data_IF_111658401092
#
_entry.id   IF_111658401092
#
_cell.length_a   1.000
_cell.length_b   1.000
_cell.length_c   1.000
_cell.angle_alpha   90.00
_cell.angle_beta   90.00
_cell.angle_gamma   90.00
#
_symmetry.space_group_name_H-M   'P 1'
#
loop_
_entity.id
_entity.type
_entity.pdbx_description
1 polymer ?
#
# COMPACT_ATOMS: atom_id res chain seq x y z
N UNK A 1 25.19 -0.89 11.90
CA UNK A 1 26.17 -1.44 11.33
C UNK A 1 27.34 -1.00 12.30
N UNK A 2 28.06 -2.51 13.03
CA UNK A 2 29.70 -2.26 13.57
C UNK A 2 30.46 -1.76 13.04
N UNK A 3 31.36 -1.07 13.44
CA UNK A 3 32.89 -0.64 12.86
C UNK A 3 33.52 -1.94 13.42
N UNK A 4 34.48 -2.94 12.54
CA UNK A 4 35.14 -3.85 12.99
C UNK A 4 36.60 -2.93 12.57
N UNK A 5 36.84 -2.74 11.81
CA UNK A 5 38.28 -2.07 11.56
C UNK A 5 38.31 -0.83 10.72
N UNK A 6 39.24 -0.36 10.56
CA UNK A 6 39.64 0.44 9.02
C UNK A 6 40.48 0.16 8.74
N UNK A 7 40.91 0.41 7.06
CA UNK A 7 42.16 0.23 6.19
C UNK A 7 42.17 1.97 5.90
N UNK A 8 43.20 2.30 5.06
CA UNK A 8 43.71 3.48 4.56
C UNK A 8 43.06 3.75 2.83
N UNK A 9 42.57 4.41 2.86
CA UNK A 9 41.66 4.63 1.21
C UNK A 9 43.18 4.65 0.52
N UNK A 10 43.74 3.62 0.14
CA UNK A 10 44.90 3.37 -1.07
C UNK A 10 44.30 2.44 -2.03
N UNK A 11 45.09 2.89 -3.44
CA UNK A 11 44.40 2.55 -4.90
C UNK A 11 44.72 0.67 -4.35
N UNK A 12 45.51 0.43 -3.41
CA UNK A 12 45.32 -1.26 -3.80
C UNK A 12 44.22 -2.08 -2.65
N UNK A 13 43.72 -1.22 -1.76
CA UNK A 13 42.33 -1.52 -0.74
C UNK A 13 41.34 -0.95 -1.19
N UNK A 14 41.02 -0.61 -2.47
CA UNK A 14 39.83 -0.15 -2.99
C UNK A 14 38.56 -1.20 -3.06
N UNK A 15 38.00 -1.27 -2.12
CA UNK A 15 36.66 -2.12 -2.24
C UNK A 15 35.92 -2.21 -3.88
N UNK A 16 35.59 -3.42 -4.10
CA UNK A 16 34.92 -3.67 -5.47
C UNK A 16 33.48 -3.15 -5.73
N UNK A 17 33.39 -2.16 -6.79
CA UNK A 17 31.91 -2.42 -6.79
C UNK A 17 31.94 -0.90 -6.50
N UNK A 18 32.79 0.04 -6.00
CA UNK A 18 32.42 1.38 -5.82
C UNK A 18 32.64 2.17 -6.89
N UNK A 19 31.86 3.48 -7.39
CA UNK A 19 32.21 3.99 -8.81
C UNK A 19 33.21 4.38 -8.75
N UNK A 20 33.65 4.53 -10.79
CA UNK A 20 35.01 4.96 -10.66
C UNK A 20 34.18 6.71 -10.99
N UNK A 21 35.14 7.32 -9.87
CA UNK A 21 34.75 8.78 -9.69
C UNK A 21 36.28 9.65 -9.61
N UNK A 22 36.31 9.77 -11.28
CA UNK A 22 37.54 10.52 -11.11
C UNK A 22 37.88 12.12 -9.97
N UNK A 23 36.84 11.63 -8.95
CA UNK A 23 37.01 13.36 -7.81
C UNK A 23 37.52 12.19 -6.75
N UNK A 24 37.57 10.94 -6.50
CA UNK A 24 38.22 9.98 -5.35
C UNK A 24 39.51 9.38 -5.88
N UNK A 25 40.59 10.72 -5.43
CA UNK A 25 41.68 9.98 -5.61
C UNK A 25 42.24 9.58 -4.32
N UNK A 26 42.49 8.08 -4.05
CA UNK A 26 42.58 7.28 -3.04
C UNK A 26 43.63 7.73 -2.76
N UNK A 27 43.99 8.25 -2.06
CA UNK A 27 45.74 9.33 -1.66
C UNK A 27 46.13 8.41 -0.03
N UNK A 28 45.37 7.80 0.90
CA UNK A 28 45.69 7.67 2.30
C UNK A 28 45.26 8.40 2.98
N UNK A 29 44.45 9.50 2.90
CA UNK A 29 44.81 10.68 3.95
C UNK A 29 42.80 10.32 4.59
N UNK A 30 41.88 9.58 3.97
CA UNK A 30 40.82 9.16 4.60
C UNK A 30 40.98 7.12 4.73
N UNK A 31 40.14 6.80 4.88
CA UNK A 31 40.13 5.17 5.57
C UNK A 31 38.39 4.50 5.11
N UNK A 32 38.65 3.33 4.79
CA UNK A 32 37.71 2.60 4.57
C UNK A 32 37.00 2.01 5.91
N UNK A 33 35.91 1.70 6.42
CA UNK A 33 35.48 1.38 7.31
C UNK A 33 34.93 -0.26 7.01
N UNK A 34 35.65 -1.51 7.79
CA UNK A 34 34.85 -2.59 7.69
C UNK A 34 33.26 -2.54 8.77
N UNK A 35 32.48 -2.25 7.75
CA UNK A 35 30.95 -2.62 8.28
C UNK A 35 30.25 -3.82 8.27
N UNK A 36 30.19 -3.89 9.91
CA UNK A 36 29.31 -5.14 10.03
C UNK A 36 27.69 -4.85 10.41
N UNK A 37 26.87 -5.66 9.78
CA UNK A 37 25.42 -5.43 9.56
C UNK A 37 25.28 -5.94 11.09
N UNK A 38 24.54 -4.96 12.12
CA UNK A 38 23.89 -5.83 13.37
C UNK A 38 22.25 -5.74 13.23
N UNK A 39 21.65 -6.22 13.47
CA UNK A 39 19.50 -6.34 14.41
C UNK A 39 19.77 -5.27 15.15
N UNK A 40 20.53 -4.27 16.28
CA UNK A 40 20.38 -3.67 16.54
C UNK A 40 19.87 -2.36 16.72
N UNK A 41 18.77 -2.37 17.15
CA UNK A 41 17.11 -1.32 17.02
C UNK A 41 16.71 -1.35 15.42
N UNK A 42 16.71 -2.42 14.86
CA UNK A 42 15.90 -2.97 13.76
C UNK A 42 15.01 -2.20 13.22
N UNK A 43 14.10 -2.72 14.77
CA UNK A 43 12.44 -2.12 14.71
C UNK A 43 12.40 -0.70 14.42
N UNK A 44 13.46 0.05 14.57
CA UNK A 44 13.53 1.40 13.76
C UNK A 44 14.25 2.19 12.66
N UNK A 45 15.00 0.98 11.74
CA UNK A 45 15.64 1.33 10.57
C UNK A 45 14.92 1.73 9.92
N UNK A 46 14.85 3.47 9.31
CA UNK A 46 14.20 4.11 8.49
C UNK A 46 13.04 4.51 9.25
N UNK A 47 12.72 4.33 10.26
CA UNK A 47 11.60 5.11 10.25
C UNK A 47 11.78 6.38 11.95
N UNK A 48 13.08 6.75 12.01
CA UNK A 48 13.68 7.79 13.13
C UNK A 48 13.24 8.99 12.26
N UNK A 49 12.65 9.77 12.37
CA UNK A 49 12.47 11.52 11.83
C UNK A 49 13.46 12.05 13.05
N UNK A 50 14.76 12.54 13.36
CA UNK A 50 15.43 13.54 13.80
C UNK A 50 15.69 14.57 13.94
N UNK A 51 15.75 15.57 14.96
CA UNK A 51 15.91 17.24 14.41
C UNK A 51 17.28 17.08 13.83
N UNK A 52 17.50 17.68 12.76
CA UNK A 52 19.11 17.77 11.87
C UNK A 52 19.94 19.05 12.69
N UNK A 53 18.82 19.84 13.36
CA UNK A 53 19.16 21.09 13.76
C UNK A 53 19.45 22.31 12.33
N UNK A 54 20.19 23.22 12.90
CA UNK A 54 20.45 24.47 11.66
C UNK A 54 21.47 24.80 10.47
N UNK A 55 22.06 22.90 10.64
CA UNK A 55 23.02 22.65 9.58
C UNK A 55 22.59 21.58 8.32
N UNK A 56 21.62 22.04 8.13
CA UNK A 56 20.37 21.44 7.46
C UNK A 56 21.24 21.02 5.97
N UNK A 57 21.69 22.05 5.69
CA UNK A 57 23.09 22.18 4.21
C UNK A 57 23.96 20.66 4.54
N UNK A 58 24.54 20.41 5.84
CA UNK A 58 25.66 19.48 6.09
C UNK A 58 24.60 18.51 6.09
N UNK A 59 25.15 17.32 5.26
CA UNK A 59 24.94 16.19 5.14
C UNK A 59 25.26 14.98 5.88
N UNK A 60 26.13 15.53 6.60
CA UNK A 60 27.29 14.57 8.05
C UNK A 60 27.11 15.52 8.79
N UNK A 61 27.20 14.81 9.82
CA UNK A 61 27.54 15.18 11.50
C UNK A 61 28.49 14.26 11.99
N UNK A 62 29.14 14.62 13.22
CA UNK A 62 29.63 13.78 13.96
C UNK A 62 28.51 13.03 15.11
N UNK A 63 28.75 11.21 15.05
CA UNK A 63 27.71 10.65 15.26
C UNK A 63 27.78 10.84 16.87
N UNK A 64 28.80 11.63 17.78
CA UNK A 64 28.46 12.00 18.99
C UNK A 64 27.92 12.68 19.38
N UNK A 65 27.33 13.69 18.52
CA UNK A 65 26.37 14.28 18.43
C UNK A 65 24.68 13.97 18.61
N UNK A 66 24.23 14.34 20.21
CA UNK A 66 23.08 13.88 20.16
C UNK A 66 21.83 14.49 19.60
N UNK A 67 21.01 13.98 18.56
CA UNK A 67 19.60 14.27 17.68
C UNK A 67 18.40 13.65 18.54
N UNK A 68 17.92 14.99 18.88
CA UNK A 68 16.11 14.74 18.87
C UNK A 68 15.65 14.15 18.13
N UNK A 69 14.80 12.95 18.83
CA UNK A 69 13.89 12.08 17.88
C UNK A 69 12.60 12.70 17.70
N UNK A 70 12.18 13.82 16.65
CA UNK A 70 10.83 14.07 16.74
C UNK A 70 9.85 13.26 16.54
N UNK A 71 9.95 12.18 15.84
CA UNK A 71 8.89 10.90 14.99
C UNK A 71 9.95 9.94 15.29
N UNK A 72 8.69 9.12 15.43
CA UNK A 72 9.22 7.72 14.59
C UNK A 72 7.98 7.10 13.80
N UNK A 73 7.92 7.28 12.63
CA UNK A 73 7.73 6.81 11.44
C UNK A 73 7.38 5.53 11.09
N UNK A 74 6.78 5.21 10.43
CA UNK A 74 6.41 3.83 9.52
C UNK A 74 7.27 4.41 8.03
N UNK A 75 8.30 3.47 7.51
CA UNK A 75 9.20 3.97 7.03
C UNK A 75 8.64 4.33 5.19
N UNK A 76 7.38 3.51 5.22
CA UNK A 76 6.80 2.69 3.84
C UNK A 76 5.19 3.12 3.91
N UNK A 77 4.66 4.12 4.99
CA UNK A 77 3.12 4.43 5.02
C UNK A 77 2.93 5.03 3.57
N UNK A 78 2.62 4.28 2.50
CA UNK A 78 1.87 5.03 1.25
C UNK A 78 0.53 5.80 1.29
N UNK A 79 0.79 7.01 0.62
CA UNK A 79 -0.27 7.89 1.10
C UNK A 79 -1.65 7.60 0.10
N UNK A 80 -2.71 7.64 1.26
CA UNK A 80 -3.94 7.18 0.57
C UNK A 80 -3.68 8.46 -0.38
N UNK A 81 -4.44 7.77 -2.02
CA UNK A 81 -4.52 8.48 -2.64
C UNK A 81 -6.05 9.19 -2.81
N UNK A 82 -6.88 9.08 -2.07
CA UNK A 82 -8.57 9.29 -2.57
C UNK A 82 -9.07 8.75 -2.45
N UNK A 83 -10.42 8.41 -2.81
CA UNK A 83 -11.41 7.42 -2.97
C UNK A 83 -11.85 7.67 -4.93
N UNK A 84 -11.63 8.92 -5.03
CA UNK A 84 -11.95 9.43 -6.61
C UNK A 84 -10.95 8.67 -7.10
N UNK A 85 -9.82 8.53 -7.06
CA UNK A 85 -8.62 8.02 -7.79
C UNK A 85 -8.33 6.44 -7.64
N UNK A 86 -9.30 5.76 -6.20
CA UNK A 86 -9.17 4.44 -5.89
C UNK A 86 -9.11 3.23 -6.75
N UNK A 87 -7.87 2.93 -7.81
CA UNK A 87 -8.37 2.04 -8.40
C UNK A 87 -7.28 0.96 -8.19
N UNK A 88 -7.74 -0.38 -7.55
CA UNK A 88 -6.83 -1.34 -7.39
C UNK A 88 -7.46 -2.39 -8.12
N UNK A 89 -5.83 -3.48 -8.55
CA UNK A 89 -6.19 -4.75 -8.91
C UNK A 89 -6.51 -5.64 -7.43
N UNK A 90 -7.02 -7.16 -7.83
CA UNK A 90 -7.04 -7.82 -6.57
C UNK A 90 -5.78 -8.02 -5.72
N UNK A 91 -4.31 -8.10 -6.26
CA UNK A 91 -3.51 -8.19 -5.68
C UNK A 91 -2.59 -6.82 -4.61
N UNK A 92 -3.18 -5.59 -5.24
CA UNK A 92 -3.25 -4.36 -4.76
C UNK A 92 -4.14 -4.60 -3.54
N UNK A 93 -5.48 -4.68 -3.67
CA UNK A 93 -6.50 -4.38 -2.57
C UNK A 93 -5.97 -5.73 -1.54
N UNK A 94 -5.26 -6.97 -1.81
CA UNK A 94 -4.90 -7.91 -0.64
C UNK A 94 -3.57 -7.41 -0.02
N UNK A 95 -3.30 -6.73 -0.62
CA UNK A 95 -1.30 -6.09 -0.15
C UNK A 95 -1.90 -4.72 0.86
N UNK A 96 -2.63 -4.04 0.33
CA UNK A 96 -3.62 -3.10 1.49
C UNK A 96 -4.61 -3.61 2.53
N UNK A 97 -4.92 -4.74 2.49
CA UNK A 97 -5.50 -5.65 3.20
C UNK A 97 -5.14 -6.20 4.55
N UNK A 98 -3.49 -6.81 3.80
CA UNK A 98 -2.79 -7.68 4.79
C UNK A 98 -1.50 -6.93 5.38
N UNK A 99 -1.62 -5.88 4.82
CA UNK A 99 0.12 -4.93 5.24
C UNK A 99 -0.73 -3.76 6.01
N UNK A 100 -0.84 -4.12 7.61
CA UNK A 100 -1.26 -3.28 8.57
C UNK A 100 -0.02 -1.84 8.46
N UNK A 101 1.11 -2.04 8.43
CA UNK A 101 2.21 -1.34 8.49
C UNK A 101 2.37 -0.33 7.57
N UNK A 102 2.24 -0.90 6.68
CA UNK A 102 1.96 0.12 5.15
C UNK A 102 1.57 0.88 4.40
N UNK A 103 0.13 0.14 5.04
CA UNK A 103 -1.66 0.85 4.63
C UNK A 103 -1.87 0.96 5.32
N UNK A 104 -1.92 1.46 7.09
CA UNK A 104 -2.66 1.61 8.09
C UNK A 104 -3.66 3.37 7.67
N UNK A 105 -3.23 3.90 6.94
CA UNK A 105 -3.82 5.26 6.70
C UNK A 105 -4.66 4.89 5.20
N UNK A 106 -4.93 4.15 4.74
CA UNK A 106 -5.79 3.60 3.69
C UNK A 106 -6.83 2.67 4.45
N UNK A 107 -6.15 1.71 5.39
CA UNK A 107 -7.32 1.11 6.15
C UNK A 107 -8.67 2.04 6.86
N UNK A 108 -7.28 2.63 7.24
CA UNK A 108 -8.27 4.00 8.36
C UNK A 108 -9.08 4.79 7.45
N UNK A 109 -9.13 5.32 6.38
CA UNK A 109 -9.73 6.10 5.24
C UNK A 109 -11.00 5.00 4.74
N UNK A 110 -10.85 3.78 4.59
CA UNK A 110 -11.26 2.77 4.09
C UNK A 110 -12.68 2.02 5.05
N UNK A 111 -12.04 1.96 6.50
CA UNK A 111 -13.06 1.65 7.58
C UNK A 111 -13.85 2.82 7.83
N UNK A 112 -13.04 4.29 7.68
CA UNK A 112 -14.55 5.14 7.88
C UNK A 112 -15.78 5.26 7.57
N UNK A 113 -15.74 4.89 6.29
CA UNK A 113 -16.86 5.09 5.22
C UNK A 113 -17.75 3.96 4.79
N UNK A 114 -19.14 4.13 4.16
CA UNK A 114 -19.68 3.23 3.41
C UNK A 114 -19.42 3.42 2.37
N UNK A 115 -19.62 2.47 1.04
CA UNK A 115 -19.36 2.88 0.11
C UNK A 115 -20.61 2.20 -1.26
N UNK A 116 -20.85 3.06 -2.49
CA UNK A 116 -21.29 1.71 -3.46
C UNK A 116 -19.81 1.68 -4.66
N UNK A 117 -19.11 0.27 -4.31
CA UNK A 117 -18.25 0.29 -5.41
C UNK A 117 -18.52 -0.80 -6.69
N UNK A 118 -17.71 -0.57 -7.96
CA UNK A 118 -17.46 -1.22 -8.93
C UNK A 118 -16.08 -2.43 -8.87
N UNK A 119 -16.53 -3.43 -9.26
CA UNK A 119 -15.84 -4.60 -9.53
C UNK A 119 -15.83 -4.96 -11.34
N UNK A 120 -14.70 -5.25 -11.82
CA UNK A 120 -14.83 -4.99 -13.22
C UNK A 120 -13.67 -6.12 -13.54
N UNK A 121 -14.41 -7.56 -13.77
CA UNK A 121 -13.22 -8.38 -14.53
C UNK A 121 -12.30 -7.78 -15.99
N UNK A 122 -11.45 -7.61 -16.08
CA UNK A 122 -11.01 -6.48 -17.12
C UNK A 122 -10.34 -7.72 -17.95
N UNK A 123 -10.71 -8.50 -18.13
CA UNK A 123 -10.75 -9.84 -19.43
C UNK A 123 -11.83 -9.31 -20.04
N UNK A 124 -13.09 -9.56 -19.35
CA UNK A 124 -14.18 -9.71 -20.09
C UNK A 124 -14.88 -8.43 -20.59
N UNK A 125 -14.69 -7.82 -19.48
CA UNK A 125 -15.56 -6.05 -19.26
C UNK A 125 -16.75 -6.86 -18.57
N UNK A 126 -17.21 -7.59 -17.85
CA UNK A 126 -17.98 -7.64 -16.87
C UNK A 126 -17.99 -6.65 -15.55
N UNK A 127 -18.95 -6.47 -15.01
CA UNK A 127 -19.54 -5.58 -14.23
C UNK A 127 -19.79 -6.19 -12.96
N UNK A 128 -19.45 -5.67 -11.61
CA UNK A 128 -20.57 -6.29 -10.43
C UNK A 128 -20.32 -4.97 -9.42
N UNK A 129 -21.58 -4.31 -9.10
CA UNK A 129 -21.65 -3.35 -8.18
C UNK A 129 -22.09 -3.67 -6.85
N UNK A 130 -21.24 -3.24 -5.69
CA UNK A 130 -21.95 -3.46 -4.37
C UNK A 130 -21.42 -2.07 -3.68
N UNK A 131 -22.51 -2.55 -2.19
CA UNK A 131 -22.17 -1.73 -1.63
C UNK A 131 -21.78 -1.93 -0.03
N UNK A 132 -21.43 -0.99 0.82
CA UNK A 132 -21.02 -1.44 2.22
C UNK A 132 -22.10 -0.56 3.33
N UNK A 133 -22.23 -1.25 4.44
CA UNK A 133 -23.28 -0.83 5.51
C UNK A 133 -22.91 -2.08 6.50
N UNK A 134 -21.78 -2.04 6.95
CA UNK A 134 -21.20 -2.54 7.83
C UNK A 134 -20.05 -1.67 8.63
N UNK A 135 -19.48 -2.21 10.14
CA UNK A 135 -19.74 -1.38 10.92
C UNK A 135 -17.87 -1.29 9.95
N UNK A 136 -17.45 -1.92 9.70
CA UNK A 136 -15.90 -1.90 9.41
C UNK A 136 -15.66 -0.76 7.98
N UNK A 137 -17.20 -0.95 7.63
CA UNK A 137 -17.24 -0.08 6.05
C UNK A 137 -16.70 -0.51 4.77
N UNK A 138 -16.04 0.16 3.82
CA UNK A 138 -15.48 -0.67 2.59
C UNK A 138 -14.64 -1.19 3.20
N UNK A 139 -13.36 -1.21 4.43
CA UNK A 139 -12.19 -1.89 4.54
C UNK A 139 -13.05 -3.52 4.62
N UNK A 140 -14.06 -3.44 5.76
CA UNK A 140 -14.61 -4.93 6.24
C UNK A 140 -15.21 -5.62 4.85
N UNK A 141 -15.89 -5.32 4.10
CA UNK A 141 -16.34 -5.99 2.94
C UNK A 141 -15.07 -5.96 1.90
N UNK A 142 -14.50 -5.55 1.36
CA UNK A 142 -12.79 -5.61 0.83
C UNK A 142 -12.58 -6.49 1.66
N UNK A 143 -12.15 -6.78 2.67
CA UNK A 143 -11.18 -7.93 3.53
C UNK A 143 -11.67 -9.23 2.84
N UNK A 144 -13.49 -8.84 2.97
CA UNK A 144 -14.32 -10.25 2.56
C UNK A 144 -13.86 -11.08 1.55
N UNK A 145 -13.53 -9.98 0.24
CA UNK A 145 -13.21 -10.50 -1.16
C UNK A 145 -11.95 -10.90 -1.04
N UNK A 146 -10.96 -10.51 -0.83
CA UNK A 146 -9.55 -10.79 -0.69
C UNK A 146 -9.33 -12.03 0.69
N UNK A 147 -10.06 -12.50 1.24
CA UNK A 147 -10.18 -13.62 2.07
C UNK A 147 -11.42 -14.91 1.58
N UNK A 148 -11.89 -14.56 0.41
CA UNK A 148 -12.40 -15.70 -0.30
C UNK A 148 -12.12 -15.61 -2.13
N UNK A 149 -10.96 -15.20 -2.16
CA UNK A 149 -10.30 -15.49 -3.38
C UNK A 149 -11.05 -14.58 -4.31
N UNK A 150 -11.78 -13.35 -4.05
CA UNK A 150 -12.12 -12.20 -5.18
C UNK A 150 -13.37 -12.66 -5.28
N UNK A 151 -14.55 -13.57 -5.02
CA UNK A 151 -16.14 -13.86 -4.87
C UNK A 151 -16.61 -13.16 -3.90
N UNK A 152 -16.16 -12.67 -2.61
CA UNK A 152 -17.18 -12.28 -1.40
C UNK A 152 -18.55 -12.55 -1.41
N UNK A 153 -18.53 -14.27 -1.29
CA UNK A 153 -19.39 -14.79 -1.13
C UNK A 153 -20.94 -14.53 -1.81
N UNK A 154 -20.54 -13.18 -2.70
CA UNK A 154 -21.37 -13.64 -3.70
C UNK A 154 -21.66 -14.46 -4.75
N UNK A 155 -23.10 -15.06 -5.36
CA UNK A 155 -23.29 -16.32 -6.37
C UNK A 155 -23.04 -15.60 -7.31
N UNK A 156 -23.32 -14.40 -8.04
CA UNK A 156 -22.98 -14.05 -9.32
C UNK A 156 -21.37 -13.79 -9.42
N UNK A 157 -20.82 -13.68 -8.78
CA UNK A 157 -19.33 -13.55 -8.45
C UNK A 157 -18.19 -15.19 -9.02
N UNK A 158 -19.28 -15.93 -7.56
CA UNK A 158 -18.91 -17.13 -7.60
C UNK A 158 -18.66 -17.84 -8.89
N UNK A 159 -19.93 -17.92 -9.33
CA UNK A 159 -20.43 -18.47 -10.81
C UNK A 159 -19.24 -17.76 -11.91
N UNK A 160 -18.88 -16.31 -12.07
CA UNK A 160 -18.46 -16.38 -12.59
C UNK A 160 -16.80 -16.79 -12.64
N UNK A 161 -15.92 -16.66 -11.53
CA UNK A 161 -14.97 -16.68 -11.06
C UNK A 161 -14.61 -18.63 -11.29
N UNK A 162 -15.57 -19.44 -10.93
CA UNK A 162 -15.49 -20.84 -11.54
C UNK A 162 -15.91 -21.27 -12.73
N UNK A 163 -16.17 -20.28 -14.08
CA UNK A 163 -16.01 -20.42 -15.70
C UNK A 163 -14.30 -20.21 -15.64
N UNK A 164 -13.84 -21.35 -16.77
CA UNK A 164 -12.83 -21.42 -17.65
C UNK A 164 -12.44 -20.45 -18.03
N UNK A 165 -11.26 -19.99 -17.84
CA UNK A 165 -10.73 -19.19 -18.16
C UNK A 165 -10.43 -17.12 -17.09
N UNK A 166 -11.62 -17.29 -15.95
CA UNK A 166 -11.45 -16.30 -15.13
C UNK A 166 -10.64 -16.71 -13.83
N UNK A 167 -9.95 -15.48 -13.18
CA UNK A 167 -9.49 -15.36 -12.04
C UNK A 167 -9.56 -14.20 -11.36
N UNK A 168 -9.26 -14.45 -10.29
CA UNK A 168 -9.37 -13.17 -9.00
C UNK A 168 -8.42 -12.26 -9.50
N UNK A 169 -7.44 -12.48 -9.91
CA UNK A 169 -5.78 -11.79 -10.39
C UNK A 169 -6.89 -10.61 -11.53
N UNK A 170 -7.41 -10.80 -12.44
CA UNK A 170 -8.25 -10.20 -13.34
C UNK A 170 -9.57 -9.36 -12.50
N UNK A 171 -9.77 -9.01 -11.85
CA UNK A 171 -10.43 -8.61 -10.68
C UNK A 171 -9.91 -7.07 -10.67
N UNK A 172 -10.64 -5.93 -10.82
CA UNK A 172 -10.31 -4.92 -10.59
C UNK A 172 -11.28 -4.05 -9.69
N UNK A 173 -11.31 -3.06 -8.55
CA UNK A 173 -12.00 -2.67 -7.67
C UNK A 173 -11.86 -0.89 -7.75
N UNK A 174 -12.84 0.09 -7.94
CA UNK A 174 -13.08 1.21 -7.63
C UNK A 174 -13.98 1.51 -6.64
N UNK A 175 -13.94 2.83 -6.27
CA UNK A 175 -15.10 3.40 -5.71
C UNK A 175 -16.15 4.13 -6.86
N UNK A 176 -17.05 4.29 -6.51
CA UNK A 176 -18.18 4.85 -7.39
C UNK A 176 -18.88 6.15 -6.65
N UNK A 177 -18.90 5.55 -5.11
CA UNK A 177 -19.72 6.87 -4.40
C UNK A 177 -19.59 6.21 -3.21
N UNK A 178 -18.69 7.56 -2.45
CA UNK A 178 -18.38 7.25 -1.23
C UNK A 178 -19.66 7.96 -0.12
N UNK A 179 -20.09 7.13 0.80
CA UNK A 179 -20.84 7.51 1.33
C UNK A 179 -21.00 7.58 3.23
N UNK A 180 -21.87 8.25 4.21
CA UNK A 180 -21.72 8.62 5.43
C UNK A 180 -22.37 6.75 5.92
N UNK A 181 -21.26 6.91 6.81
CA UNK A 181 -21.65 5.68 8.03
C UNK A 181 -23.00 5.77 8.93
N UNK A 182 -23.56 7.27 8.86
CA UNK A 182 -24.49 7.70 9.33
C UNK A 182 -25.57 7.79 8.34
N UNK A 183 -25.76 7.06 6.94
CA UNK A 183 -27.09 6.76 6.37
C UNK A 183 -27.90 5.64 6.61
N UNK A 184 -28.76 5.78 6.92
CA UNK A 184 -29.86 4.59 6.92
C UNK A 184 -29.55 2.91 5.26
N UNK A 185 -29.68 2.13 5.94
CA UNK A 185 -29.05 1.25 5.02
C UNK A 185 -29.71 0.90 3.65
N UNK A 186 -31.26 1.59 3.80
CA UNK A 186 -31.91 1.60 2.40
C UNK A 186 -31.51 2.53 1.64
N UNK A 187 -30.99 3.57 2.04
CA UNK A 187 -30.44 4.87 1.48
C UNK A 187 -29.28 4.18 0.51
N UNK A 188 -28.54 3.69 1.25
CA UNK A 188 -27.45 2.43 0.43
C UNK A 188 -27.57 1.62 -0.61
N UNK A 189 -28.61 1.18 -0.11
CA UNK A 189 -29.18 0.14 -1.36
C UNK A 189 -30.08 0.86 -2.13
N UNK A 190 -30.40 2.01 -1.88
CA UNK A 190 -30.81 3.00 -3.20
C UNK A 190 -29.99 3.23 -3.82
N UNK A 191 -28.81 3.65 -3.47
CA UNK A 191 -27.90 4.31 -4.09
C UNK A 191 -27.08 3.11 -5.12
N UNK A 192 -26.76 2.20 -4.40
CA UNK A 192 -26.22 0.95 -5.04
C UNK A 192 -27.29 0.53 -6.22
N UNK A 193 -28.37 0.33 -6.34
CA UNK A 193 -30.06 -0.07 -7.05
C UNK A 193 -29.73 1.13 -8.24
N UNK A 194 -29.43 2.65 -8.25
CA UNK A 194 -28.95 3.56 -9.07
C UNK A 194 -27.69 2.90 -9.65
N UNK A 195 -26.89 2.87 -9.36
CA UNK A 195 -25.64 2.46 -9.88
C UNK A 195 -25.36 1.05 -10.99
N UNK A 196 -25.76 0.18 -10.53
CA UNK A 196 -26.49 -0.98 -10.95
C UNK A 196 -27.08 -0.72 -12.34
N UNK A 197 -28.22 -0.20 -12.34
CA UNK A 197 -29.17 0.49 -13.46
C UNK A 197 -27.96 1.29 -14.44
N UNK A 198 -27.50 2.22 -13.38
CA UNK A 198 -26.13 3.15 -14.52
C UNK A 198 -25.27 2.51 -15.74
N UNK A 199 -24.60 1.70 -14.58
CA UNK A 199 -23.52 0.75 -15.04
C UNK A 199 -24.24 -0.54 -16.09
N UNK A 200 -25.90 -1.24 -16.22
CA UNK A 200 -26.33 -1.92 -16.99
C UNK A 200 -25.34 -3.90 -15.89
N UNK A 201 -25.12 -3.44 -14.76
CA UNK A 201 -24.42 -4.46 -14.10
C UNK A 201 -25.45 -6.02 -13.86
N UNK A 202 -26.35 -5.83 -14.41
CA UNK A 202 -27.26 -7.01 -14.13
C UNK A 202 -27.00 -7.99 -15.10
N UNK A 203 -27.29 -9.23 -15.12
CA UNK A 203 -27.51 -10.18 -15.13
C UNK A 203 -28.28 -10.10 -16.89
N UNK A 204 -28.36 -10.83 -18.16
CA UNK A 204 -26.75 -11.07 -18.61
C UNK A 204 -25.60 -10.20 -18.85
N UNK A 205 -25.60 -8.86 -18.66
CA UNK A 205 -24.90 -7.79 -18.95
C UNK A 205 -23.78 -7.49 -17.90
N UNK A 206 -23.61 -8.66 -17.13
CA UNK A 206 -22.88 -7.80 -16.31
C UNK A 206 -23.24 -8.93 -14.80
N UNK A 207 -22.78 -9.56 -13.57
CA UNK A 207 -22.24 -10.20 -12.41
C UNK A 207 -23.25 -9.87 -11.04
N UNK A 208 -24.05 -8.90 -11.33
CA UNK A 208 -25.37 -8.75 -10.33
C UNK A 208 -26.71 -9.49 -10.71
N UNK A 209 -26.97 -10.16 -10.02
CA UNK A 209 -28.39 -11.15 -9.83
C UNK A 209 -29.80 -10.27 -10.14
N UNK A 210 -30.68 -10.18 -10.95
CA UNK A 210 -32.06 -9.87 -11.06
C UNK A 210 -32.37 -9.92 -9.56
#
# INVERSE_FOLDING_TARGET
YRVNGSVPDTPDVCPAGLPDCEAMEYCGEMAFFDLQYVDLLKEYEGKLVIDWGGSARMWHQKATTEKPIVAIESKNQKPFVGFENLILSFDELKEVVENDTDYELWQAAMAAVNAVYLIVDTKTGDRYVGSTYGYDGLLGRWSVYVATGGHGNNKGMISHLKSVNHSCHDLQFSVLQVLSKALPDNQIIDAETLWKKKLLSYEPLGMNAN
#
